data_IF_626181626889
#
_entry.id   IF_626181626889
#
_cell.length_a   1.000
_cell.length_b   1.000
_cell.length_c   1.000
_cell.angle_alpha   90.00
_cell.angle_beta   90.00
_cell.angle_gamma   90.00
#
_symmetry.space_group_name_H-M   'P 1'
#
loop_
_entity.id
_entity.type
_entity.pdbx_description
1 polymer ?
#
# COMPACT_ATOMS: atom_id res chain seq x y z
N UNK A 1 26.98 -15.12 31.52
CA UNK A 1 25.69 -16.35 32.17
C UNK A 1 25.17 -15.79 32.78
N UNK A 2 23.65 -15.98 32.13
CA UNK A 2 22.35 -16.25 32.89
C UNK A 2 21.71 -16.86 32.49
N UNK A 3 21.21 -17.03 33.85
CA UNK A 3 20.23 -18.41 34.01
C UNK A 3 18.69 -18.46 33.26
N UNK A 4 18.77 -19.09 32.10
CA UNK A 4 17.25 -19.80 31.82
C UNK A 4 16.33 -20.08 32.33
N UNK A 5 14.95 -19.61 32.99
CA UNK A 5 13.89 -20.08 33.85
C UNK A 5 12.97 -21.12 32.79
N UNK A 6 13.24 -21.90 32.35
CA UNK A 6 12.37 -23.16 31.94
C UNK A 6 10.95 -23.19 32.65
N UNK A 7 9.87 -22.90 32.24
CA UNK A 7 8.31 -23.59 32.27
C UNK A 7 7.93 -23.88 31.44
N UNK A 8 7.81 -25.77 31.80
CA UNK A 8 6.93 -26.38 30.87
C UNK A 8 6.01 -26.42 31.98
N UNK A 9 4.55 -26.47 30.84
CA UNK A 9 3.49 -26.85 31.57
C UNK A 9 2.45 -27.67 30.72
N UNK A 10 2.81 -28.85 30.67
CA UNK A 10 1.72 -30.32 30.20
C UNK A 10 0.57 -29.73 30.74
N UNK A 11 -0.24 -29.70 29.29
CA UNK A 11 -2.01 -30.09 29.34
C UNK A 11 -2.41 -30.66 27.77
N UNK A 12 -2.45 -32.08 27.99
CA UNK A 12 -2.78 -33.20 27.29
C UNK A 12 -4.11 -33.18 27.10
N UNK A 13 -4.98 -33.10 26.14
CA UNK A 13 -6.08 -33.83 25.09
C UNK A 13 -7.15 -33.99 25.90
N UNK A 14 -8.22 -34.07 25.80
CA UNK A 14 -9.88 -34.47 25.53
C UNK A 14 -10.47 -33.72 25.03
N UNK A 15 -10.93 -33.83 23.47
CA UNK A 15 -11.88 -34.77 23.09
C UNK A 15 -13.15 -34.21 23.50
N UNK A 16 -14.52 -34.24 22.67
CA UNK A 16 -14.80 -34.13 21.65
C UNK A 16 -16.20 -33.73 21.22
N UNK A 17 -16.44 -32.98 20.42
CA UNK A 17 -17.69 -32.45 20.07
C UNK A 17 -18.98 -31.46 20.68
N UNK A 18 -19.06 -30.50 19.69
CA UNK A 18 -19.79 -29.69 19.81
C UNK A 18 -19.51 -28.87 17.62
N UNK A 19 -20.41 -29.86 16.97
CA UNK A 19 -20.35 -29.35 15.71
C UNK A 19 -21.85 -28.76 15.54
N UNK A 20 -21.91 -28.53 14.20
CA UNK A 20 -23.10 -28.07 13.50
C UNK A 20 -24.30 -27.03 14.61
N UNK A 21 -23.50 -25.19 13.78
CA UNK A 21 -24.18 -24.66 13.99
C UNK A 21 -23.85 -22.98 13.64
N UNK A 22 -23.17 -22.94 12.16
CA UNK A 22 -22.72 -21.67 11.71
C UNK A 22 -22.44 -21.58 10.21
N UNK A 23 -22.70 -22.64 9.56
CA UNK A 23 -22.22 -23.11 8.05
C UNK A 23 -23.41 -23.09 7.14
N UNK A 24 -24.39 -22.26 7.23
CA UNK A 24 -25.69 -21.63 6.62
C UNK A 24 -25.98 -20.40 6.57
N UNK A 25 -24.89 -19.65 6.23
CA UNK A 25 -25.05 -18.18 6.00
C UNK A 25 -24.32 -17.83 5.45
N UNK A 26 -22.66 -18.61 4.73
CA UNK A 26 -21.83 -18.29 4.35
C UNK A 26 -21.91 -19.06 2.24
N UNK A 27 -22.98 -19.35 1.98
CA UNK A 27 -23.48 -20.57 1.26
C UNK A 27 -24.37 -19.97 0.05
N UNK A 28 -25.13 -18.47 0.47
CA UNK A 28 -25.91 -17.71 -0.55
C UNK A 28 -25.55 -16.52 -1.29
N UNK A 29 -23.93 -16.32 -1.01
CA UNK A 29 -23.26 -15.16 -1.42
C UNK A 29 -22.44 -15.52 -2.19
N UNK A 30 -22.02 -16.43 -3.02
CA UNK A 30 -21.16 -17.63 -3.51
C UNK A 30 -21.51 -17.85 -5.01
N UNK A 31 -23.07 -17.76 -5.34
CA UNK A 31 -24.01 -18.12 -6.35
C UNK A 31 -24.60 -17.14 -7.54
N UNK A 32 -24.06 -16.00 -7.64
CA UNK A 32 -24.36 -14.74 -8.49
C UNK A 32 -23.56 -14.24 -9.46
N UNK A 33 -21.92 -14.95 -9.74
CA UNK A 33 -21.33 -14.10 -10.72
C UNK A 33 -20.82 -15.53 -11.57
N UNK A 34 -21.94 -15.72 -12.21
CA UNK A 34 -21.16 -16.35 -13.75
C UNK A 34 -22.36 -15.91 -14.85
N UNK A 35 -22.29 -15.77 -15.80
CA UNK A 35 -22.81 -15.14 -17.39
C UNK A 35 -22.77 -13.60 -17.21
N UNK A 36 -22.14 -12.81 -18.18
CA UNK A 36 -21.46 -12.75 -19.31
C UNK A 36 -20.47 -11.97 -19.54
N UNK A 37 -19.36 -12.24 -20.14
CA UNK A 37 -18.62 -11.19 -20.59
C UNK A 37 -18.75 -11.35 -22.00
N UNK A 38 -19.67 -10.06 -22.33
CA UNK A 38 -19.82 -9.76 -23.64
C UNK A 38 -19.09 -8.36 -23.87
N UNK A 39 -18.03 -8.77 -24.36
CA UNK A 39 -16.85 -7.54 -24.85
C UNK A 39 -18.29 -6.78 -25.96
N UNK A 40 -18.60 -5.86 -25.10
CA UNK A 40 -19.16 -4.13 -25.40
C UNK A 40 -17.81 -3.54 -25.06
N UNK A 41 -17.40 -3.16 -26.14
CA UNK A 41 -16.24 -1.78 -25.86
C UNK A 41 -16.98 -0.45 -25.77
N UNK A 42 -17.60 -0.69 -24.62
CA UNK A 42 -17.64 1.02 -24.41
C UNK A 42 -16.42 1.26 -23.32
N UNK A 43 -15.37 2.18 -24.21
CA UNK A 43 -14.38 3.11 -23.15
C UNK A 43 -15.14 3.89 -21.97
N UNK A 44 -14.79 2.87 -21.32
CA UNK A 44 -14.73 3.51 -19.81
C UNK A 44 -13.48 4.18 -20.01
N UNK A 45 -13.80 5.86 -20.23
CA UNK A 45 -12.59 6.55 -19.91
C UNK A 45 -12.99 7.12 -18.59
N UNK A 46 -12.58 6.90 -17.53
CA UNK A 46 -12.76 7.71 -16.35
C UNK A 46 -11.30 8.81 -16.29
N UNK A 47 -12.86 10.40 -16.83
CA UNK A 47 -12.70 11.37 -17.28
C UNK A 47 -11.10 11.32 -17.56
N UNK A 48 -10.72 10.96 -18.66
CA UNK A 48 -9.76 10.69 -19.52
C UNK A 48 -8.88 11.90 -20.29
N UNK A 49 -8.70 13.10 -18.76
CA UNK A 49 -8.83 14.08 -19.10
C UNK A 49 -7.72 14.67 -20.00
N UNK A 50 -8.53 14.98 -21.44
CA UNK A 50 -7.65 15.13 -22.40
C UNK A 50 -6.10 14.92 -22.07
N UNK A 51 -5.21 14.19 -22.71
CA UNK A 51 -3.79 14.04 -22.50
C UNK A 51 -3.21 15.77 -23.15
N UNK A 52 -2.48 15.69 -22.23
CA UNK A 52 -1.78 17.68 -22.86
C UNK A 52 -0.02 17.34 -23.15
N UNK A 53 -0.49 17.90 -24.35
CA UNK A 53 1.52 17.96 -25.21
C UNK A 53 2.18 18.59 -24.14
N UNK A 54 1.88 18.98 -22.90
CA UNK A 54 2.99 19.74 -22.11
C UNK A 54 2.92 18.56 -21.38
N UNK A 55 2.11 17.65 -20.60
CA UNK A 55 2.67 16.23 -19.58
C UNK A 55 3.37 15.26 -20.76
N UNK A 56 2.83 15.29 -21.72
CA UNK A 56 3.88 14.33 -23.09
C UNK A 56 5.29 14.54 -23.13
N UNK A 57 5.58 15.88 -23.20
CA UNK A 57 6.96 16.17 -22.66
C UNK A 57 7.73 16.26 -21.72
N UNK A 58 6.76 16.38 -21.28
CA UNK A 58 7.31 16.06 -19.70
C UNK A 58 7.65 14.47 -19.22
N UNK A 59 6.83 13.98 -19.64
CA UNK A 59 6.96 12.33 -19.59
C UNK A 59 8.28 11.76 -20.28
N UNK A 60 8.47 12.57 -21.91
CA UNK A 60 9.34 12.60 -22.56
C UNK A 60 10.37 12.52 -22.15
N UNK A 61 11.03 13.62 -21.23
CA UNK A 61 12.10 14.20 -20.58
C UNK A 61 12.54 13.31 -19.15
N UNK A 62 11.25 13.16 -18.68
CA UNK A 62 11.23 11.69 -17.51
C UNK A 62 11.77 10.51 -18.00
N UNK A 63 11.40 9.76 -19.37
CA UNK A 63 11.93 8.57 -20.05
C UNK A 63 13.30 8.81 -20.32
N UNK A 64 13.95 9.63 -20.69
CA UNK A 64 15.18 10.03 -20.90
C UNK A 64 15.74 9.67 -20.04
N UNK A 65 15.57 10.43 -18.80
CA UNK A 65 16.29 10.38 -17.55
C UNK A 65 16.27 9.11 -17.01
N UNK A 66 15.47 7.99 -17.11
CA UNK A 66 14.74 6.76 -16.71
C UNK A 66 15.75 5.86 -17.31
N UNK A 67 15.91 6.03 -18.50
CA UNK A 67 16.99 5.35 -19.75
C UNK A 67 18.52 5.37 -19.02
N UNK A 68 18.95 6.76 -18.44
CA UNK A 68 20.40 7.01 -18.25
C UNK A 68 20.26 6.25 -16.74
N UNK A 69 18.94 6.14 -16.00
CA UNK A 69 19.17 5.51 -14.70
C UNK A 69 19.50 3.77 -14.91
N UNK A 70 18.66 3.46 -16.26
CA UNK A 70 19.13 1.85 -16.92
C UNK A 70 20.78 1.30 -17.49
N UNK A 71 21.01 2.58 -17.91
CA UNK A 71 22.26 2.27 -18.18
C UNK A 71 23.33 2.53 -17.14
N UNK A 72 23.06 3.24 -16.04
CA UNK A 72 24.04 2.89 -15.08
C UNK A 72 23.70 2.26 -14.11
N UNK A 73 22.54 1.04 -14.43
CA UNK A 73 22.07 -0.02 -13.48
C UNK A 73 23.31 -0.94 -14.22
N UNK A 74 23.18 -0.86 -15.60
CA UNK A 74 23.89 -2.39 -16.78
C UNK A 74 25.40 -2.07 -16.31
N UNK A 75 26.11 -0.89 -15.82
CA UNK A 75 27.28 -1.32 -15.70
C UNK A 75 27.55 -1.56 -13.97
N UNK A 76 26.96 -2.40 -13.78
CA UNK A 76 26.93 -2.63 -12.58
C UNK A 76 27.70 -1.81 -11.30
N UNK A 77 27.69 -0.52 -11.56
CA UNK A 77 28.54 0.26 -10.17
C UNK A 77 27.36 0.80 -8.93
N UNK A 78 27.49 0.26 -7.95
CA UNK A 78 26.74 0.31 -6.92
C UNK A 78 26.79 2.22 -6.53
N UNK A 79 27.79 2.46 -6.58
CA UNK A 79 28.60 4.09 -6.21
C UNK A 79 27.98 4.93 -6.94
N UNK A 80 28.38 4.30 -8.69
CA UNK A 80 27.52 5.80 -9.66
C UNK A 80 26.32 5.60 -9.81
N UNK A 81 25.83 4.50 -9.55
CA UNK A 81 24.17 4.18 -9.47
C UNK A 81 23.19 5.07 -8.64
N UNK A 82 24.11 5.09 -7.46
CA UNK A 82 23.24 6.21 -6.11
C UNK A 82 23.95 7.26 -6.57
N UNK A 83 24.73 7.40 -6.56
CA UNK A 83 25.26 9.27 -6.75
C UNK A 83 23.79 9.79 -7.99
N UNK A 84 23.85 8.95 -8.71
CA UNK A 84 22.99 9.42 -10.04
C UNK A 84 21.57 9.09 -9.43
N UNK A 85 21.06 8.47 -9.02
CA UNK A 85 19.91 8.21 -8.45
C UNK A 85 19.56 9.39 -7.15
N UNK A 86 20.11 9.84 -6.68
CA UNK A 86 20.33 11.02 -5.05
C UNK A 86 20.39 12.23 -6.04
N UNK A 87 20.87 12.33 -7.36
CA UNK A 87 21.33 13.37 -8.17
C UNK A 87 19.56 13.80 -9.18
N UNK A 88 19.29 12.92 -9.61
CA UNK A 88 18.12 13.04 -10.54
C UNK A 88 16.48 12.98 -9.87
N UNK A 89 16.98 11.91 -8.52
CA UNK A 89 14.94 11.42 -7.68
C UNK A 89 14.44 13.12 -7.49
N UNK A 90 15.21 13.72 -6.85
CA UNK A 90 14.22 14.91 -6.28
C UNK A 90 13.08 15.52 -7.64
N UNK A 91 14.58 16.23 -8.54
CA UNK A 91 14.05 16.25 -9.77
C UNK A 91 12.51 15.92 -10.66
N UNK A 92 13.23 14.54 -10.52
CA UNK A 92 12.05 13.51 -10.95
C UNK A 92 10.73 13.15 -10.63
N UNK A 93 11.13 13.32 -9.08
CA UNK A 93 9.82 13.15 -8.23
C UNK A 93 8.60 14.42 -8.46
N UNK A 94 9.31 15.64 -8.34
CA UNK A 94 8.65 16.89 -8.79
C UNK A 94 7.92 16.61 -10.00
N UNK A 95 8.85 16.62 -10.99
CA UNK A 95 8.40 16.86 -12.31
C UNK A 95 7.28 15.93 -12.94
N UNK A 96 6.60 15.00 -11.83
CA UNK A 96 6.25 13.63 -12.30
C UNK A 96 5.03 14.03 -11.70
N UNK A 97 5.10 14.46 -10.10
CA UNK A 97 3.90 14.73 -9.20
C UNK A 97 3.07 16.00 -9.75
N UNK A 98 3.74 17.37 -10.39
CA UNK A 98 3.48 18.27 -11.03
C UNK A 98 2.57 17.95 -12.48
N UNK A 99 2.46 16.63 -12.87
CA UNK A 99 1.57 16.17 -14.09
C UNK A 99 0.22 15.90 -13.66
N UNK A 100 -0.29 15.80 -14.56
CA UNK A 100 -2.39 15.47 -14.38
C UNK A 100 -2.32 14.12 -13.93
N UNK A 101 -3.38 13.93 -13.11
CA UNK A 101 -3.08 12.47 -12.78
C UNK A 101 -3.85 11.46 -13.83
N UNK A 102 -3.31 10.75 -14.46
CA UNK A 102 -3.73 9.82 -15.55
C UNK A 102 -2.93 8.61 -15.40
N UNK A 103 -2.99 8.14 -16.62
CA UNK A 103 -1.73 6.30 -16.21
C UNK A 103 -0.59 6.87 -16.55
N UNK A 104 -0.32 7.82 -17.88
CA UNK A 104 0.74 8.45 -17.74
C UNK A 104 1.82 8.93 -16.20
N UNK A 105 0.77 9.56 -15.62
CA UNK A 105 1.43 9.50 -14.29
C UNK A 105 1.71 8.66 -13.19
N UNK A 106 1.19 7.97 -13.23
CA UNK A 106 1.13 6.04 -12.41
C UNK A 106 2.51 5.70 -12.56
N UNK A 107 2.41 5.28 -14.33
CA UNK A 107 3.59 4.82 -14.62
C UNK A 107 4.48 4.92 -14.80
N UNK A 108 4.84 6.26 -14.69
CA UNK A 108 6.33 7.40 -14.47
C UNK A 108 6.48 7.30 -12.74
N UNK A 109 5.34 7.52 -12.26
CA UNK A 109 5.49 7.42 -10.52
C UNK A 109 6.35 6.16 -10.07
N UNK A 110 5.60 5.22 -11.11
CA UNK A 110 5.96 3.79 -10.21
C UNK A 110 7.11 3.77 -10.64
N UNK A 111 7.92 4.12 -11.95
CA UNK A 111 9.23 4.00 -12.33
C UNK A 111 10.10 5.02 -11.51
N UNK A 112 9.86 5.57 -11.48
CA UNK A 112 10.83 6.94 -10.43
C UNK A 112 10.86 6.15 -8.77
N UNK A 113 9.47 5.74 -8.60
CA UNK A 113 9.64 5.00 -6.98
C UNK A 113 11.15 3.79 -7.18
N UNK A 114 10.41 2.96 -8.16
CA UNK A 114 11.14 1.80 -7.83
C UNK A 114 12.53 2.03 -8.13
N UNK A 115 13.35 2.62 -9.48
CA UNK A 115 14.74 3.62 -9.07
C UNK A 115 15.07 3.84 -7.70
N UNK A 116 13.98 4.57 -7.29
CA UNK A 116 14.74 5.01 -5.95
C UNK A 116 14.64 3.95 -5.04
N UNK A 117 13.83 2.89 -4.80
CA UNK A 117 13.72 2.04 -3.75
C UNK A 117 15.47 0.98 -4.39
N UNK A 118 15.63 0.91 -5.72
CA UNK A 118 16.49 0.29 -6.22
C UNK A 118 17.66 0.95 -5.47
N UNK A 119 18.09 1.95 -5.58
CA UNK A 119 19.43 2.84 -5.18
C UNK A 119 19.76 2.83 -3.41
N UNK A 120 18.46 2.97 -2.83
CA UNK A 120 18.31 3.38 -1.83
C UNK A 120 18.84 1.25 -0.82
N UNK A 121 18.29 -0.02 -1.73
CA UNK A 121 18.54 -1.11 -1.45
C UNK A 121 20.02 -1.62 -2.27
N UNK A 122 20.51 -0.92 -3.03
CA UNK A 122 21.93 -1.43 -3.72
C UNK A 122 23.09 -1.71 -3.25
N UNK A 123 23.28 -0.99 -1.77
CA UNK A 123 24.47 -1.64 -1.07
C UNK A 123 24.39 -2.85 -0.22
N UNK A 124 22.83 -3.38 -0.09
CA UNK A 124 22.69 -4.30 0.73
C UNK A 124 23.39 -5.64 0.19
N UNK A 125 24.51 -6.22 0.93
CA UNK A 125 25.73 -7.29 0.33
C UNK A 125 25.20 -8.03 0.30
N UNK A 126 23.77 -8.51 0.68
CA UNK A 126 23.00 -10.16 0.36
C UNK A 126 22.11 -9.57 -0.78
N UNK A 127 23.03 -9.82 -1.84
CA UNK A 127 22.08 -9.95 -3.16
C UNK A 127 20.46 -11.26 -2.69
N UNK A 128 19.65 -10.82 -2.39
CA UNK A 128 18.66 -11.17 -2.02
C UNK A 128 18.23 -11.53 -2.82
N UNK A 129 17.90 -12.86 -3.76
CA UNK A 129 17.28 -13.77 -4.20
C UNK A 129 15.45 -13.12 -4.42
N UNK A 130 14.64 -12.88 -5.32
CA UNK A 130 13.81 -12.34 -5.31
C UNK A 130 13.05 -13.47 -4.83
N UNK A 131 11.90 -12.98 -4.00
CA UNK A 131 10.91 -13.68 -3.78
C UNK A 131 9.03 -13.63 -4.38
N UNK A 132 9.49 -14.74 -5.77
CA UNK A 132 8.37 -14.80 -6.89
C UNK A 132 7.32 -14.90 -6.16
N UNK A 133 6.78 -15.75 -4.72
CA UNK A 133 5.70 -16.49 -4.69
C UNK A 133 5.24 -15.12 -4.11
N UNK A 134 5.41 -14.25 -3.35
CA UNK A 134 4.93 -12.89 -3.03
C UNK A 134 4.67 -11.71 -4.04
N UNK A 135 4.87 -12.05 -5.21
CA UNK A 135 4.50 -11.86 -6.27
C UNK A 135 3.51 -11.48 -7.13
N UNK A 136 2.97 -9.84 -7.83
CA UNK A 136 1.69 -10.14 -8.52
C UNK A 136 1.23 -10.77 -9.55
N UNK A 137 0.42 -11.64 -9.43
CA UNK A 137 0.59 -12.88 -10.23
C UNK A 137 0.40 -12.72 -11.71
N UNK A 138 -0.64 -11.29 -11.89
CA UNK A 138 -1.12 -11.40 -13.51
C UNK A 138 0.24 -10.03 -14.25
N UNK A 139 0.94 -9.07 -13.58
CA UNK A 139 1.95 -8.50 -13.70
C UNK A 139 3.62 -9.17 -13.72
N UNK A 140 3.97 -9.03 -12.53
CA UNK A 140 4.82 -9.41 -12.00
C UNK A 140 5.36 -10.42 -11.54
N UNK A 141 4.81 -11.30 -11.60
CA UNK A 141 5.14 -13.11 -11.44
C UNK A 141 5.63 -13.61 -12.62
N UNK A 142 5.58 -13.23 -13.69
CA UNK A 142 5.99 -13.34 -15.22
C UNK A 142 7.43 -13.25 -15.02
N UNK A 143 7.64 -11.78 -15.10
CA UNK A 143 8.50 -11.12 -15.08
C UNK A 143 9.59 -11.93 -13.80
N UNK A 144 9.12 -12.30 -12.46
CA UNK A 144 10.35 -12.87 -11.62
C UNK A 144 11.14 -13.79 -12.01
N UNK A 145 9.78 -14.64 -12.82
CA UNK A 145 9.96 -16.31 -13.33
C UNK A 145 11.16 -16.08 -14.64
N UNK A 146 10.84 -15.28 -15.36
CA UNK A 146 11.70 -14.69 -16.43
C UNK A 146 12.94 -14.45 -16.17
N UNK A 147 13.48 -13.60 -14.41
CA UNK A 147 14.41 -13.64 -14.47
C UNK A 147 15.31 -14.74 -13.63
N UNK A 148 14.72 -16.09 -13.80
CA UNK A 148 15.43 -17.82 -13.08
C UNK A 148 15.81 -17.34 -11.70
N UNK A 149 15.60 -16.92 -10.71
CA UNK A 149 16.17 -17.03 -9.50
C UNK A 149 17.28 -15.39 -9.47
N UNK A 150 16.44 -14.56 -10.20
CA UNK A 150 17.16 -13.41 -10.07
C UNK A 150 17.23 -12.70 -8.99
N UNK A 151 17.76 -11.27 -9.13
CA UNK A 151 18.22 -10.63 -8.09
C UNK A 151 16.80 -9.98 -7.24
N UNK A 152 16.42 -9.66 -6.01
CA UNK A 152 15.50 -8.39 -6.02
C UNK A 152 15.58 -6.95 -6.12
N UNK A 153 17.26 -6.89 -7.04
CA UNK A 153 17.75 -5.55 -7.98
C UNK A 153 17.60 -5.38 -9.25
N UNK A 154 17.18 -7.28 -9.73
CA UNK A 154 16.83 -7.05 -10.97
C UNK A 154 15.40 -7.12 -11.25
N UNK A 155 14.57 -7.33 -10.54
CA UNK A 155 13.04 -7.32 -10.35
C UNK A 155 12.51 -6.30 -9.95
N UNK A 156 13.04 -5.15 -8.99
CA UNK A 156 12.76 -3.79 -9.06
C UNK A 156 13.15 -3.36 -10.60
N UNK A 157 14.30 -3.47 -11.36
CA UNK A 157 14.74 -2.65 -12.08
C UNK A 157 13.39 -3.16 -13.66
N UNK A 158 13.42 -4.50 -13.79
CA UNK A 158 12.33 -5.13 -14.64
C UNK A 158 11.08 -4.54 -14.31
N UNK A 159 10.57 -4.54 -13.16
CA UNK A 159 8.97 -3.62 -13.10
C UNK A 159 9.24 -2.08 -13.37
N UNK A 160 10.36 -1.41 -13.11
CA UNK A 160 10.58 -0.08 -13.55
C UNK A 160 10.55 0.17 -15.20
N UNK A 161 11.24 -0.76 -15.57
CA UNK A 161 11.15 -0.67 -17.38
C UNK A 161 9.77 -1.06 -17.74
N UNK A 162 9.33 -2.07 -17.22
CA UNK A 162 7.60 -2.29 -17.53
C UNK A 162 6.66 -1.16 -17.97
N UNK A 163 6.73 -0.74 -16.63
CA UNK A 163 5.93 1.09 -16.33
C UNK A 163 6.88 1.90 -17.64
N UNK A 164 8.11 2.20 -16.87
CA UNK A 164 8.41 3.38 -18.24
C UNK A 164 8.00 2.55 -19.54
N UNK A 165 7.72 1.50 -19.97
CA UNK A 165 7.26 1.19 -21.36
C UNK A 165 5.91 1.29 -21.42
N UNK A 166 5.07 1.35 -20.42
CA UNK A 166 3.70 1.42 -20.41
C UNK A 166 3.42 3.04 -20.77
N UNK A 167 4.53 3.82 -20.39
CA UNK A 167 4.57 5.31 -20.14
C UNK A 167 4.80 5.44 -21.57
N UNK A 168 5.73 5.38 -22.11
CA UNK A 168 6.36 5.39 -23.39
C UNK A 168 5.45 5.27 -24.64
N UNK A 169 4.28 4.08 -24.85
CA UNK A 169 3.60 3.74 -25.03
C UNK A 169 2.23 4.63 -25.12
N UNK A 170 1.89 5.48 -24.39
CA UNK A 170 0.77 6.64 -23.42
C UNK A 170 1.60 7.48 -24.70
N UNK A 171 2.78 8.11 -24.43
CA UNK A 171 3.35 9.25 -25.04
C UNK A 171 3.24 9.01 -26.91
N UNK A 172 3.49 7.61 -27.15
CA UNK A 172 3.31 7.14 -28.28
C UNK A 172 2.15 7.50 -29.29
N UNK A 173 1.39 6.54 -28.63
CA UNK A 173 0.02 6.52 -29.01
C UNK A 173 -1.08 8.29 -29.21
N UNK A 174 -0.29 9.03 -28.09
CA UNK A 174 -0.94 10.45 -28.10
C UNK A 174 0.18 11.47 -29.49
N UNK A 175 1.17 10.93 -29.70
CA UNK A 175 1.92 11.24 -30.65
C UNK A 175 1.61 10.92 -32.38
N UNK A 176 -0.04 10.16 -32.45
CA UNK A 176 -0.31 9.17 -33.50
C UNK A 176 0.91 8.48 -33.77
N UNK A 177 1.51 7.41 -32.91
CA UNK A 177 2.40 6.19 -33.35
C UNK A 177 1.98 5.40 -32.96
N UNK A 178 0.87 4.50 -33.31
CA UNK A 178 -0.04 3.20 -33.31
C UNK A 178 0.07 1.89 -34.25
N UNK A 179 1.73 1.64 -33.76
CA UNK A 179 2.66 0.06 -34.18
C UNK A 179 1.59 -0.84 -33.11
N UNK A 180 1.75 -2.10 -33.37
CA UNK A 180 1.43 -3.54 -32.87
C UNK A 180 1.85 -3.45 -31.38
N UNK A 181 3.07 -3.24 -31.26
CA UNK A 181 4.09 -3.18 -29.84
C UNK A 181 3.56 -1.96 -29.19
N UNK A 182 3.23 -0.57 -29.16
CA UNK A 182 2.05 0.29 -28.67
C UNK A 182 0.51 -0.44 -28.20
N UNK A 183 0.23 -0.73 -29.33
CA UNK A 183 -1.17 -1.15 -29.13
C UNK A 183 -1.51 -2.43 -27.81
N UNK A 184 -0.51 -3.23 -28.15
CA UNK A 184 -0.16 -4.11 -27.26
C UNK A 184 0.27 -3.91 -25.58
N UNK A 185 1.49 -2.48 -25.78
CA UNK A 185 1.90 -2.72 -24.10
C UNK A 185 0.28 -1.31 -23.84
N UNK A 186 -0.37 -0.78 -24.45
CA UNK A 186 -1.58 -0.72 -23.83
C UNK A 186 -2.77 -1.06 -23.34
N UNK A 187 -2.89 -2.54 -24.27
CA UNK A 187 -3.50 -3.50 -23.68
C UNK A 187 -3.62 -3.63 -22.67
N UNK A 188 -2.13 -4.56 -22.46
CA UNK A 188 -1.30 -5.07 -21.25
C UNK A 188 -1.89 -3.96 -19.47
N UNK A 189 -1.70 -2.78 -20.50
CA UNK A 189 -1.83 -1.74 -19.40
C UNK A 189 -3.00 -1.41 -19.04
N UNK A 190 -4.11 -1.37 -19.30
CA UNK A 190 -5.54 -1.72 -19.24
C UNK A 190 -6.22 -2.79 -18.43
N UNK A 191 -5.63 -4.31 -19.22
CA UNK A 191 -6.30 -5.51 -17.90
C UNK A 191 -5.21 -4.81 -17.02
N UNK A 192 -3.81 -4.32 -17.03
CA UNK A 192 -3.27 -4.25 -15.36
C UNK A 192 -3.71 -3.37 -14.43
N UNK A 193 -4.57 -2.65 -15.15
CA UNK A 193 -5.11 -1.23 -14.20
C UNK A 193 -6.87 -2.11 -14.22
N UNK A 194 -7.21 -2.54 -14.84
CA UNK A 194 -8.77 -3.19 -14.06
C UNK A 194 -8.46 -4.28 -12.85
N UNK A 195 -7.56 -4.94 -12.91
CA UNK A 195 -6.99 -5.47 -11.72
C UNK A 195 -6.66 -4.51 -10.74
N UNK A 196 -5.80 -3.73 -10.79
CA UNK A 196 -5.32 -2.50 -9.87
C UNK A 196 -6.73 -2.03 -8.98
N UNK A 197 -7.68 -1.89 -9.71
CA UNK A 197 -8.99 -1.66 -8.75
C UNK A 197 -9.83 -2.69 -7.96
N UNK A 198 -9.21 -3.80 -8.78
CA UNK A 198 -9.82 -5.25 -7.58
C UNK A 198 -9.17 -5.11 -6.47
N UNK A 199 -7.49 -5.03 -6.30
CA UNK A 199 -6.92 -5.07 -5.51
C UNK A 199 -7.28 -4.07 -4.42
N UNK A 200 -7.28 -2.23 -5.13
CA UNK A 200 -7.51 -1.20 -3.90
C UNK A 200 -8.98 -1.38 -3.64
N UNK A 201 -9.89 -2.09 -3.45
CA UNK A 201 -11.14 -2.14 -3.41
C UNK A 201 -11.23 -2.88 -2.77
N UNK A 202 -10.08 -4.21 -2.23
CA UNK A 202 -10.01 -5.15 -1.41
C UNK A 202 -9.30 -4.34 -0.11
N UNK A 203 -8.18 -3.70 -0.40
CA UNK A 203 -7.61 -3.08 0.44
C UNK A 203 -8.45 -2.08 1.49
N UNK A 204 -9.67 -0.90 0.69
CA UNK A 204 -10.75 -0.63 1.62
C UNK A 204 -11.70 -1.61 2.38
N UNK A 205 -11.95 -2.74 1.60
CA UNK A 205 -12.81 -3.49 2.44
C UNK A 205 -12.06 -4.18 3.71
N UNK A 206 -10.65 -3.91 3.44
CA UNK A 206 -9.85 -4.90 5.01
C UNK A 206 -9.53 -3.53 5.61
N UNK A 207 -9.60 -2.38 5.24
CA UNK A 207 -9.71 -1.10 6.45
C UNK A 207 -11.03 -0.33 6.78
N UNK A 208 -11.35 -0.57 6.35
CA UNK A 208 -13.07 -0.10 6.60
C UNK A 208 -14.05 -0.38 8.14
N UNK A 209 -13.87 -1.49 8.12
CA UNK A 209 -14.39 -2.16 9.32
C UNK A 209 -13.57 -1.56 10.86
N UNK A 210 -12.57 -1.53 10.83
CA UNK A 210 -11.63 -0.46 11.45
C UNK A 210 -12.28 0.68 11.85
N UNK A 211 -13.27 1.31 11.29
CA UNK A 211 -13.60 2.81 12.05
C UNK A 211 -14.52 2.50 12.40
N UNK A 212 -15.33 1.08 12.76
CA UNK A 212 -16.67 0.32 13.80
C UNK A 212 -16.06 0.15 15.10
N UNK A 213 -14.45 -0.21 15.37
CA UNK A 213 -13.86 -0.33 16.09
C UNK A 213 -13.76 0.64 17.23
N UNK A 214 -13.23 2.27 16.46
CA UNK A 214 -12.87 3.40 16.60
C UNK A 214 -14.25 4.18 17.67
N UNK A 215 -13.84 4.79 18.18
CA UNK A 215 -14.90 5.98 18.89
C UNK A 215 -14.92 7.11 17.79
N UNK A 216 -16.17 7.22 17.78
CA UNK A 216 -16.76 8.12 16.63
C UNK A 216 -16.56 9.64 17.06
N UNK A 217 -15.66 9.86 18.67
CA UNK A 217 -16.07 11.26 19.24
C UNK A 217 -15.34 12.38 17.93
N UNK A 218 -16.20 12.99 17.43
CA UNK A 218 -15.99 13.88 16.28
C UNK A 218 -15.86 15.44 16.71
N UNK A 219 -15.68 15.35 18.10
CA UNK A 219 -14.95 16.98 18.57
C UNK A 219 -13.59 16.71 19.40
N UNK A 220 -12.91 17.53 19.87
CA UNK A 220 -11.87 17.49 21.13
C UNK A 220 -12.72 17.99 22.48
N UNK A 221 -13.83 18.63 22.48
CA UNK A 221 -14.69 18.95 23.52
C UNK A 221 -15.50 17.38 23.91
N UNK A 222 -15.87 17.25 22.71
CA UNK A 222 -16.67 15.10 23.16
C UNK A 222 -15.50 14.31 23.58
N UNK A 223 -14.36 14.54 23.48
CA UNK A 223 -13.51 13.77 24.25
C UNK A 223 -12.97 14.36 25.14
N UNK A 224 -13.05 14.84 25.58
CA UNK A 224 -12.56 15.85 27.37
C UNK A 224 -13.57 15.19 27.89
N UNK A 225 -15.02 15.18 27.55
CA UNK A 225 -16.03 14.60 28.42
C UNK A 225 -16.34 12.95 28.52
N UNK A 226 -15.68 12.70 27.55
CA UNK A 226 -15.61 10.86 27.31
C UNK A 226 -14.78 10.59 27.08
N UNK A 227 -13.16 10.00 27.34
CA UNK A 227 -12.44 9.66 26.92
C UNK A 227 -11.91 8.61 26.48
N UNK A 228 -13.16 7.78 25.52
CA UNK A 228 -13.34 6.54 25.07
C UNK A 228 -12.66 6.42 23.91
N UNK A 229 -11.81 6.09 23.45
CA UNK A 229 -11.06 6.05 22.07
C UNK A 229 -11.38 5.00 21.73
N UNK A 230 -12.09 3.55 22.09
CA UNK A 230 -12.07 2.90 21.42
C UNK A 230 -13.69 2.06 22.04
N UNK A 231 -14.65 1.29 21.51
CA UNK A 231 -15.81 0.80 21.92
C UNK A 231 -15.45 -0.90 22.00
N UNK A 232 -14.73 -1.43 21.53
CA UNK A 232 -13.99 -2.36 21.83
C UNK A 232 -12.98 -2.76 23.35
N UNK A 233 -12.33 -4.34 23.70
CA UNK A 233 -11.31 -4.19 24.51
C UNK A 233 -10.13 -4.01 23.93
N UNK A 234 -9.36 -3.31 24.38
CA UNK A 234 -7.98 -3.62 23.99
C UNK A 234 -7.55 -4.28 22.95
N UNK A 235 -7.52 -5.71 23.86
CA UNK A 235 -6.73 -7.27 23.13
C UNK A 235 -7.92 -7.16 21.98
N UNK A 236 -9.04 -7.03 21.53
CA UNK A 236 -10.02 -7.05 20.35
C UNK A 236 -9.27 -6.06 19.41
N UNK A 237 -9.23 -5.06 20.05
CA UNK A 237 -9.01 -3.79 19.05
C UNK A 237 -7.61 -4.26 18.52
N UNK A 238 -6.33 -4.60 19.29
CA UNK A 238 -4.66 -4.40 18.90
C UNK A 238 -4.83 -5.77 18.08
N UNK A 239 -5.82 -7.01 18.25
CA UNK A 239 -5.50 -8.21 17.37
C UNK A 239 -6.16 -7.66 15.75
N UNK A 240 -7.74 -7.50 15.93
CA UNK A 240 -7.94 -7.20 14.96
C UNK A 240 -7.43 -6.03 13.85
N UNK A 241 -6.54 -4.58 14.40
CA UNK A 241 -5.87 -3.93 13.55
C UNK A 241 -4.33 -4.53 12.66
N UNK A 242 -3.98 -5.45 13.66
CA UNK A 242 -2.47 -5.78 13.33
C UNK A 242 -2.83 -6.57 12.17
N UNK A 243 -3.94 -7.61 11.88
CA UNK A 243 -4.23 -8.56 11.06
C UNK A 243 -4.51 -7.86 9.79
N UNK A 244 -5.29 -6.87 9.84
CA UNK A 244 -6.51 -6.24 8.93
C UNK A 244 -5.11 -5.03 8.58
N UNK A 245 -4.18 -4.31 9.22
CA UNK A 245 -3.19 -3.60 8.55
C UNK A 245 -1.80 -4.45 7.94
N UNK A 246 -1.68 -5.50 8.35
CA UNK A 246 -0.80 -6.56 7.55
C UNK A 246 -1.40 -6.96 6.18
N UNK A 247 -2.82 -7.27 6.44
CA UNK A 247 -2.94 -7.69 4.88
C UNK A 247 -3.23 -6.28 4.53
N UNK A 248 -3.82 -5.54 4.73
CA UNK A 248 -4.02 -3.79 3.51
C UNK A 248 -2.38 -4.04 3.39
N UNK A 249 -1.06 -3.86 4.33
CA UNK A 249 -0.16 -3.94 3.56
C UNK A 249 0.50 -4.84 2.33
N UNK A 250 0.12 -5.88 2.31
CA UNK A 250 0.13 -7.32 1.68
C UNK A 250 -0.13 -6.57 0.48
N UNK A 251 -1.12 -6.25 0.11
CA UNK A 251 -2.15 -5.78 -1.02
C UNK A 251 -1.74 -4.46 -1.20
N UNK A 252 -0.94 -3.56 -0.75
CA UNK A 252 -0.43 -2.08 -1.30
C UNK A 252 0.64 -2.51 -1.73
N UNK A 253 1.49 -3.13 -1.38
CA UNK A 253 2.71 -3.44 -2.00
C UNK A 253 2.89 -4.12 -4.09
N UNK A 254 1.37 -4.37 -3.97
CA UNK A 254 0.74 -4.90 -5.34
C UNK A 254 0.51 -4.04 -6.36
N UNK A 255 0.08 -2.49 -5.76
CA UNK A 255 -0.34 -1.17 -6.28
C UNK A 255 0.59 -0.65 -7.00
N UNK A 256 0.57 -0.06 -8.03
CA UNK A 256 0.91 1.07 -9.05
C UNK A 256 1.16 2.81 -7.91
N UNK A 257 2.14 3.29 -7.94
CA UNK A 257 1.96 4.56 -7.36
C UNK A 257 0.80 5.51 -7.74
N UNK A 258 -0.20 4.96 -7.72
CA UNK A 258 -1.42 5.78 -7.94
C UNK A 258 -1.77 7.31 -7.33
N UNK A 259 -2.88 8.06 -7.29
CA UNK A 259 -3.72 8.19 -6.41
C UNK A 259 -4.11 7.70 -5.28
N UNK A 260 -4.89 6.92 -5.96
CA UNK A 260 -5.79 5.67 -5.27
C UNK A 260 -4.65 4.97 -3.80
N UNK A 261 -3.65 4.88 -4.67
CA UNK A 261 -2.40 3.70 -3.63
C UNK A 261 -2.01 5.59 -2.29
N UNK A 262 -1.89 5.93 -3.01
CA UNK A 262 -1.47 7.19 -2.08
C UNK A 262 -3.05 7.33 -0.65
N UNK A 263 -4.03 7.60 -1.08
CA UNK A 263 -5.12 7.72 -0.13
C UNK A 263 -5.01 6.78 0.84
N UNK A 264 -5.11 5.02 0.37
CA UNK A 264 -4.94 4.11 0.96
C UNK A 264 -3.41 3.65 1.90
N UNK A 265 -2.34 4.17 1.31
CA UNK A 265 -1.26 4.08 1.93
C UNK A 265 -1.41 4.98 3.41
N UNK A 266 -1.66 6.41 3.17
CA UNK A 266 -1.81 7.03 4.42
C UNK A 266 -3.47 6.30 5.36
N UNK A 267 -4.50 5.95 4.59
CA UNK A 267 -4.87 5.53 5.59
C UNK A 267 -4.57 4.26 6.44
N UNK A 268 -3.59 3.67 6.22
CA UNK A 268 -2.95 2.26 6.76
C UNK A 268 -1.93 2.93 7.81
N UNK A 269 -0.91 4.27 6.86
CA UNK A 269 0.15 4.81 7.99
C UNK A 269 -0.77 5.51 9.39
N UNK A 270 -2.06 5.97 9.22
CA UNK A 270 -2.68 6.47 10.30
C UNK A 270 -3.46 5.65 11.11
N UNK A 271 -4.35 4.57 10.82
CA UNK A 271 -4.43 3.56 11.71
C UNK A 271 -3.37 3.42 12.43
N UNK A 272 -2.20 2.44 11.73
CA UNK A 272 -1.06 2.41 12.41
C UNK A 272 -0.55 3.07 13.36
N UNK A 273 -0.28 4.53 13.30
CA UNK A 273 -0.06 5.53 14.32
C UNK A 273 -0.81 5.86 15.46
N UNK A 274 -2.37 5.56 15.13
CA UNK A 274 -3.12 5.63 15.83
C UNK A 274 -3.20 4.04 16.71
N UNK A 275 -3.08 3.39 16.42
CA UNK A 275 -2.90 2.01 17.39
C UNK A 275 -1.37 2.14 18.15
N UNK A 276 -0.27 2.41 17.35
CA UNK A 276 0.80 2.84 18.67
C UNK A 276 0.67 3.25 19.53
N UNK A 277 -0.08 4.83 19.40
CA UNK A 277 -0.13 5.72 20.88
C UNK A 277 -1.21 5.30 21.20
N UNK A 278 -2.63 4.52 21.29
CA UNK A 278 -3.68 3.86 22.09
C UNK A 278 -2.33 2.88 22.56
N UNK A 279 -1.85 1.91 22.00
CA UNK A 279 -0.82 1.02 23.24
C UNK A 279 -0.13 1.44 24.01
N UNK A 280 0.77 2.59 23.36
CA UNK A 280 1.42 3.54 24.64
C UNK A 280 0.52 4.40 26.37
N UNK A 281 -0.65 4.50 25.73
CA UNK A 281 -1.68 5.05 26.52
C UNK A 281 -1.91 3.77 27.67
N UNK A 282 -2.59 3.05 26.59
CA UNK A 282 -2.93 1.62 27.40
C UNK A 282 -2.25 1.18 28.74
N UNK A 283 -0.61 1.20 28.15
CA UNK A 283 0.24 0.37 28.87
C UNK A 283 0.83 1.38 29.94
N UNK A 284 0.66 2.80 29.79
CA UNK A 284 1.06 3.95 30.95
C UNK A 284 -0.53 3.78 31.88
N UNK A 285 -1.54 3.55 31.37
CA UNK A 285 -2.84 3.34 32.20
C UNK A 285 -2.36 2.06 33.22
N UNK A 286 -2.39 1.04 32.76
CA UNK A 286 -2.68 -0.42 33.18
C UNK A 286 -0.89 0.04 34.63
N UNK A 287 -0.02 0.65 34.39
CA UNK A 287 0.72 0.93 35.44
C UNK A 287 0.53 1.70 36.28
N UNK A 288 -0.36 2.83 36.33
CA UNK A 288 -0.49 3.48 37.41
C UNK A 288 -2.23 3.12 38.14
N UNK A 289 -2.22 1.59 37.42
CA UNK A 289 -3.39 1.33 38.49
C UNK A 289 -2.80 -0.20 38.93
N UNK A 290 -1.43 -0.60 39.01
CA UNK A 290 -0.32 -1.60 39.39
C UNK A 290 0.55 -0.70 40.01
N UNK A 291 0.21 0.05 41.32
CA UNK A 291 0.90 0.97 41.76
C UNK A 291 2.38 0.46 42.34
N UNK A 292 2.39 -0.70 42.29
CA UNK A 292 3.89 -1.29 42.88
C UNK A 292 4.66 -1.54 41.89
N UNK A 293 4.24 -1.50 40.56
CA UNK A 293 5.19 -2.38 39.13
C UNK A 293 6.01 -1.30 38.74
N UNK A 294 7.26 -2.11 38.79
CA UNK A 294 8.70 -1.63 38.11
C UNK A 294 8.66 -1.59 36.92
N UNK A 295 7.86 -1.53 36.38
CA UNK A 295 7.90 -1.62 34.43
C UNK A 295 7.90 -0.11 34.05
N UNK A 296 8.68 0.59 32.83
CA UNK A 296 8.86 1.84 32.69
C UNK A 296 8.02 2.07 32.48
N UNK A 297 6.62 3.47 32.76
CA UNK A 297 5.84 3.98 31.95
C UNK A 297 6.52 4.80 30.40
N UNK A 298 5.92 4.38 29.03
CA UNK A 298 6.47 4.75 28.07
C UNK A 298 5.96 6.03 27.57
N UNK A 299 5.22 6.53 28.57
CA UNK A 299 4.80 8.19 28.13
C UNK A 299 5.66 8.94 28.99
N UNK A 300 5.77 8.30 30.47
CA UNK A 300 6.70 9.44 31.06
C UNK A 300 8.13 9.21 30.55
N UNK A 301 8.77 8.70 29.75
CA UNK A 301 10.32 8.80 29.34
C UNK A 301 10.15 9.51 28.12
N UNK A 302 8.79 9.47 27.47
CA UNK A 302 8.78 10.80 26.34
C UNK A 302 8.28 11.92 26.93
N UNK A 303 8.60 12.36 28.20
CA UNK A 303 7.43 13.32 28.96
C UNK A 303 6.59 13.96 27.85
N UNK A 304 5.34 12.77 27.90
CA UNK A 304 3.98 12.82 27.11
C UNK A 304 3.07 12.87 28.07
N UNK A 305 1.58 13.61 28.41
CA UNK A 305 0.68 13.33 28.83
C UNK A 305 -0.19 12.83 28.39
N UNK A 306 -1.05 11.59 29.16
CA UNK A 306 -2.03 10.33 28.14
C UNK A 306 -3.07 11.11 27.81
N UNK A 307 -3.62 12.33 28.18
CA UNK A 307 -4.78 13.15 27.37
C UNK A 307 -4.56 13.72 26.40
N UNK A 308 -3.17 14.38 26.26
CA UNK A 308 -2.74 14.96 24.87
C UNK A 308 -2.15 13.37 23.92
N UNK A 309 -1.84 12.86 24.15
CA UNK A 309 -1.80 11.04 22.89
C UNK A 309 -2.98 10.76 22.89
N UNK A 310 -3.91 10.82 23.67
CA UNK A 310 -5.37 10.43 23.52
C UNK A 310 -6.20 11.55 22.17
N UNK A 311 -5.45 12.12 22.04
CA UNK A 311 -6.03 13.34 20.93
C UNK A 311 -5.90 12.88 19.83
N UNK A 312 -4.23 12.29 19.98
CA UNK A 312 -3.23 12.18 18.88
C UNK A 312 -3.31 11.23 18.30
N UNK A 313 -4.20 9.98 19.07
CA UNK A 313 -4.67 8.97 18.66
C UNK A 313 -6.42 9.02 17.80
N UNK A 314 -6.74 9.97 18.14
CA UNK A 314 -8.64 10.17 17.41
C UNK A 314 -8.31 11.06 16.22
N UNK A 315 -7.10 12.21 16.34
CA UNK A 315 -6.79 12.98 14.99
C UNK A 315 -6.32 11.69 13.91
N UNK A 316 -5.49 10.59 14.33
CA UNK A 316 -4.83 9.55 13.38
C UNK A 316 -6.03 8.95 12.63
N UNK A 317 -7.03 8.47 13.58
CA UNK A 317 -8.23 7.45 13.46
C UNK A 317 -9.07 8.35 12.68
N UNK A 318 -9.29 9.80 12.54
CA UNK A 318 -10.21 10.20 11.92
C UNK A 318 -9.47 11.11 10.66
N UNK A 319 -8.50 11.26 10.41
CA UNK A 319 -7.14 11.00 9.30
C UNK A 319 -7.45 9.47 8.23
N UNK A 320 -7.53 8.42 8.95
CA UNK A 320 -7.50 7.02 8.26
C UNK A 320 -8.84 6.98 7.73
N UNK A 321 -10.12 6.91 8.68
CA UNK A 321 -11.24 7.28 8.08
C UNK A 321 -11.43 8.27 7.00
N UNK A 322 -10.91 9.36 7.31
CA UNK A 322 -10.88 10.49 5.87
C UNK A 322 -10.27 9.99 4.33
N UNK A 323 -8.64 9.53 4.42
CA UNK A 323 -8.49 9.03 3.94
C UNK A 323 -8.75 7.41 2.76
N UNK A 324 -9.43 6.54 3.81
CA UNK A 324 -10.44 5.25 3.36
C UNK A 324 -11.54 5.99 2.62
N UNK A 325 -12.44 6.97 3.05
CA UNK A 325 -13.54 7.45 1.88
C UNK A 325 -12.83 8.08 0.58
N UNK A 326 -11.87 8.61 0.86
CA UNK A 326 -11.37 9.15 -0.86
C UNK A 326 -10.85 8.38 -1.75
N UNK A 327 -9.99 7.17 -0.75
CA UNK A 327 -9.83 5.67 -1.77
C UNK A 327 -11.28 5.07 -2.12
N UNK A 328 -12.40 4.82 -1.40
CA UNK A 328 -13.72 4.49 -1.84
C UNK A 328 -14.19 5.72 -2.68
N UNK A 329 -14.34 6.46 -2.52
CA UNK A 329 -14.73 7.60 -3.92
C UNK A 329 -13.88 7.76 -5.04
N UNK A 330 -12.71 7.36 -4.78
CA UNK A 330 -11.87 7.08 -6.53
C UNK A 330 -12.00 6.06 -6.86
N UNK A 331 -12.49 4.84 -6.59
CA UNK A 331 -12.71 3.71 -6.54
C UNK A 331 -14.33 3.90 -8.25
N UNK A 332 -15.20 4.00 -6.93
CA UNK A 332 -16.73 4.42 -7.47
C UNK A 332 -16.83 5.38 -7.94
N UNK A 333 -15.94 6.93 -8.47
CA UNK A 333 -15.97 7.79 -8.85
C UNK A 333 -16.26 7.60 -10.77
N UNK A 334 -15.22 5.87 -11.06
CA UNK A 334 -14.93 5.35 -12.04
C UNK A 334 -15.83 4.34 -12.32
N UNK A 335 -16.53 3.84 -11.79
CA UNK A 335 -17.87 3.37 -12.33
C UNK A 335 -19.24 4.07 -12.85
N UNK A 336 -19.52 4.71 -12.15
CA UNK A 336 -20.99 5.75 -12.48
C UNK A 336 -20.96 6.56 -13.05
N UNK A 337 -20.07 6.63 -14.53
CA UNK A 337 -19.59 7.02 -15.73
C UNK A 337 -19.49 6.70 -16.87
#
# INVERSE_FOLDING_TARGET
>A
MWPLNTLTSCRRSRRSAASTARAALCAAFLFSLVMTVRADSSAGAVEATALREKDVRRAEEVLAKLRRLDEAAAANDASAYRALVSKLYPGLFIKVADMRRSDLHTDLSTAVFLHEELGRTWSDERIAEADCGRERRDIYLPLCLDLRGGTVRQLLLAKSRLHARWAEAVARDYRGERDAETSGALSEMKAARANDLVIAARVVETLKPLAVLVGDSPTHAEYQERPIASKVSFDRLDGEFADALGIAGELLAWLPRSPTFYHLSNARRSYTDGLFWYQKVHQSKKLMVFAHGFARDPLKDLKLDSDQVGQVVMANWQSAMKYTRLAEQSLWGSVRQ
#
